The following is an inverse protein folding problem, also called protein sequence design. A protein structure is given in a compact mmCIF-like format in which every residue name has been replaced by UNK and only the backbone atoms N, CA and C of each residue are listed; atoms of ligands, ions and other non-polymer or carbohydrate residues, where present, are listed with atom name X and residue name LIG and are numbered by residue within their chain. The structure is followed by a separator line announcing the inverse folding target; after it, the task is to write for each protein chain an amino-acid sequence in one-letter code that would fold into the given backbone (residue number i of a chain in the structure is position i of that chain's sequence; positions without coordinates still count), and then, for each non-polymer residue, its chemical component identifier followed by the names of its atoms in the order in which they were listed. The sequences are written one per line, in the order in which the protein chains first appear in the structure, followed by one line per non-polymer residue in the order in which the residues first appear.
data_IF_613522164309
#
_entry.id   IF_613522164309
#
_cell.length_a   1.000
_cell.length_b   1.000
_cell.length_c   1.000
_cell.angle_alpha   90.00
_cell.angle_beta   90.00
_cell.angle_gamma   90.00
#
_symmetry.space_group_name_H-M   'P 1'
#
loop_
_entity.id
_entity.type
_entity.pdbx_description
1 polymer ?
#
# COMPACT_ATOMS: atom_id res chain seq x y z
N UNK A 1 -17.35 -34.13 -9.03
CA UNK A 1 -16.96 -33.01 -9.31
C UNK A 1 -15.80 -32.38 -8.29
N UNK A 2 -15.10 -33.21 -7.89
CA UNK A 2 -13.68 -32.70 -6.68
C UNK A 2 -12.68 -32.56 -7.49
N UNK A 3 -11.95 -32.07 -8.79
CA UNK A 3 -10.75 -32.56 -8.87
C UNK A 3 -10.02 -31.81 -9.94
N UNK A 4 -11.04 -30.50 -10.17
CA UNK A 4 -10.50 -29.43 -11.14
C UNK A 4 -9.22 -28.27 -10.55
N UNK A 5 -9.30 -28.49 -9.33
CA UNK A 5 -8.85 -27.32 -9.07
C UNK A 5 -6.80 -27.64 -8.65
N UNK A 6 -6.77 -29.15 -8.72
CA UNK A 6 -5.65 -29.75 -8.56
C UNK A 6 -4.48 -29.65 -9.48
N UNK A 7 -4.61 -29.24 -10.84
CA UNK A 7 -4.32 -29.44 -11.87
C UNK A 7 -3.86 -27.97 -12.63
N UNK A 8 -4.47 -26.96 -12.13
CA UNK A 8 -3.38 -25.69 -12.15
C UNK A 8 -2.13 -25.62 -11.21
N UNK A 9 -0.99 -26.53 -11.58
CA UNK A 9 0.38 -26.15 -10.64
C UNK A 9 0.50 -24.22 -10.80
N UNK A 10 1.06 -24.37 -9.12
CA UNK A 10 1.80 -22.66 -9.17
C UNK A 10 2.83 -22.86 -10.34
N UNK A 11 2.31 -21.65 -11.23
CA UNK A 11 2.96 -21.03 -12.23
C UNK A 11 2.07 -21.34 -14.08
N UNK A 12 1.03 -22.14 -14.03
CA UNK A 12 0.75 -22.44 -15.20
C UNK A 12 0.08 -21.23 -16.03
N UNK A 13 -0.22 -20.70 -15.62
CA UNK A 13 -0.42 -19.27 -16.43
C UNK A 13 1.37 -18.46 -16.63
N UNK A 14 2.10 -18.42 -16.02
CA UNK A 14 2.96 -17.82 -16.12
C UNK A 14 4.24 -18.28 -17.10
N UNK A 15 4.98 -17.68 -18.08
CA UNK A 15 6.15 -18.36 -19.20
C UNK A 15 7.33 -18.99 -17.45
N UNK A 16 8.00 -20.31 -17.96
CA UNK A 16 8.53 -20.74 -17.26
C UNK A 16 9.42 -20.08 -16.37
N UNK A 17 9.86 -19.09 -17.53
CA UNK A 17 11.15 -18.27 -17.60
C UNK A 17 10.86 -17.14 -15.95
N UNK A 18 10.14 -16.72 -16.10
CA UNK A 18 9.67 -16.34 -15.03
C UNK A 18 9.56 -16.58 -13.77
N UNK A 19 8.84 -17.73 -13.78
CA UNK A 19 8.60 -18.60 -12.07
C UNK A 19 9.78 -18.52 -12.12
N UNK A 20 10.89 -18.83 -12.41
CA UNK A 20 12.34 -19.19 -11.88
C UNK A 20 12.67 -17.90 -11.57
N UNK A 21 12.52 -17.27 -11.74
CA UNK A 21 13.11 -15.54 -11.43
C UNK A 21 12.66 -15.35 -10.02
N UNK A 22 11.57 -15.52 -9.31
CA UNK A 22 10.76 -15.13 -8.82
C UNK A 22 11.27 -16.51 -7.46
N UNK A 23 12.10 -16.61 -6.50
CA UNK A 23 12.42 -18.03 -5.39
C UNK A 23 12.70 -16.72 -4.50
N UNK A 24 11.79 -17.05 -2.88
CA UNK A 24 11.46 -17.01 -2.12
C UNK A 24 12.77 -18.03 -1.48
N UNK A 25 14.01 -17.70 -0.88
CA UNK A 25 14.73 -18.66 -0.02
C UNK A 25 13.96 -18.71 1.40
N UNK A 26 14.11 -20.20 1.65
CA UNK A 26 13.20 -20.22 2.64
C UNK A 26 12.03 -20.09 3.24
N UNK A 27 11.08 -19.29 2.27
CA UNK A 27 9.48 -19.68 2.65
C UNK A 27 8.67 -20.40 1.20
N UNK A 28 8.19 -21.71 1.69
CA UNK A 28 7.41 -22.48 1.29
C UNK A 28 5.59 -22.04 1.52
N UNK A 29 5.85 -21.05 1.88
CA UNK A 29 4.57 -20.65 2.31
C UNK A 29 3.87 -19.09 1.42
N UNK A 30 4.52 -18.86 0.92
CA UNK A 30 4.24 -17.40 0.72
C UNK A 30 3.81 -17.45 -0.49
N UNK A 31 2.58 -17.01 -1.13
CA UNK A 31 1.83 -17.09 -2.19
C UNK A 31 1.36 -15.49 -2.81
N UNK A 32 2.31 -15.39 -3.80
CA UNK A 32 1.99 -13.57 -4.44
C UNK A 32 0.73 -14.30 -5.51
N UNK A 33 0.13 -13.29 -5.55
CA UNK A 33 -1.30 -12.96 -6.85
C UNK A 33 -0.65 -11.85 -7.22
N UNK A 34 -0.66 -12.35 -8.33
CA UNK A 34 -0.38 -11.50 -10.25
C UNK A 34 -1.01 -11.59 -10.93
N UNK A 35 -2.01 -10.33 -10.96
CA UNK A 35 -3.06 -10.70 -11.90
C UNK A 35 -2.13 -9.71 -13.60
N UNK A 36 -2.95 -10.81 -14.44
CA UNK A 36 -2.56 -10.41 -16.05
C UNK A 36 -3.91 -10.14 -16.20
N UNK A 37 -4.31 -8.80 -16.40
CA UNK A 37 -5.00 -7.76 -17.09
C UNK A 37 -4.68 -6.51 -17.26
N UNK A 38 -5.23 -5.30 -17.98
CA UNK A 38 -5.27 -4.40 -18.15
C UNK A 38 -5.24 -3.53 -17.45
N UNK A 39 -4.38 -2.96 -16.87
CA UNK A 39 -4.48 -2.51 -14.97
C UNK A 39 -3.71 -3.21 -14.34
N UNK A 40 -3.75 -4.54 -14.12
CA UNK A 40 -2.61 -5.43 -13.47
C UNK A 40 -3.75 -5.35 -12.02
N UNK A 41 -2.74 -5.06 -11.08
CA UNK A 41 -3.31 -5.49 -9.08
C UNK A 41 -4.39 -3.86 -9.05
N UNK A 42 -3.96 -3.53 -9.94
CA UNK A 42 -4.83 -2.14 -9.50
C UNK A 42 -6.57 -2.44 -9.84
N UNK A 43 -6.93 -3.40 -10.40
CA UNK A 43 -8.45 -3.47 -10.61
C UNK A 43 -8.69 -3.91 -9.06
N UNK A 44 -8.17 -4.70 -8.41
CA UNK A 44 -8.63 -5.63 -7.05
C UNK A 44 -7.85 -4.98 -5.69
N UNK A 45 -7.13 -4.20 -5.55
CA UNK A 45 -6.77 -3.11 -4.61
C UNK A 45 -7.68 -2.45 -3.79
N UNK A 46 -6.75 -2.72 -2.24
CA UNK A 46 -7.99 -1.61 -1.46
C UNK A 46 -7.71 -0.38 -1.79
N UNK A 47 -7.06 0.78 -2.41
CA UNK A 47 -6.88 1.33 -2.53
C UNK A 47 -6.34 2.55 -1.79
N UNK A 48 -5.59 1.65 -0.82
CA UNK A 48 -4.72 2.31 -0.01
C UNK A 48 -3.74 3.49 -0.65
N UNK A 49 -3.45 3.98 -0.55
CA UNK A 49 -2.56 5.71 -0.88
C UNK A 49 -1.47 6.62 -0.06
N UNK A 50 -0.35 5.61 0.99
CA UNK A 50 0.36 6.00 2.18
C UNK A 50 1.56 6.58 1.48
N UNK A 51 2.06 7.90 1.79
CA UNK A 51 3.11 8.44 2.01
C UNK A 51 4.55 7.45 2.29
N UNK A 52 5.58 7.41 2.14
CA UNK A 52 6.79 7.24 3.06
C UNK A 52 7.43 8.66 3.56
N UNK A 53 8.14 8.24 5.00
CA UNK A 53 8.35 9.34 5.41
C UNK A 53 9.64 9.61 5.50
N UNK A 54 10.67 10.77 5.69
CA UNK A 54 11.90 11.13 5.32
C UNK A 54 12.46 10.22 5.80
N UNK A 55 12.99 9.49 6.93
CA UNK A 55 12.90 8.36 7.49
C UNK A 55 13.64 6.91 6.44
N UNK A 56 12.10 6.41 6.21
CA UNK A 56 11.86 5.27 5.01
C UNK A 56 13.14 5.35 3.78
N UNK A 57 13.53 6.59 3.57
CA UNK A 57 14.39 6.29 2.50
C UNK A 57 16.00 6.33 3.02
N UNK A 58 16.60 6.33 4.82
CA UNK A 58 17.64 6.81 5.52
C UNK A 58 17.43 5.74 5.89
N UNK A 59 17.72 4.23 5.82
CA UNK A 59 17.93 3.17 7.19
C UNK A 59 19.33 2.88 7.69
N UNK A 60 20.35 2.62 6.68
CA UNK A 60 21.64 2.49 6.75
C UNK A 60 22.29 3.59 7.58
N UNK A 61 22.42 5.09 7.42
CA UNK A 61 22.92 5.57 7.86
C UNK A 61 22.70 6.13 9.45
N UNK A 62 21.35 6.10 9.68
CA UNK A 62 21.11 6.21 11.05
C UNK A 62 20.59 4.80 12.44
N UNK A 63 20.37 3.51 11.63
CA UNK A 63 20.20 2.72 11.83
C UNK A 63 21.54 1.26 11.90
N UNK A 64 21.78 1.79 10.15
CA UNK A 64 23.18 1.05 9.86
C UNK A 64 22.62 -0.86 9.40
N UNK A 65 20.65 -0.54 9.07
CA UNK A 65 20.25 -1.53 8.39
C UNK A 65 19.91 -0.51 6.76
N UNK A 66 19.59 -2.01 5.98
CA UNK A 66 19.36 -1.99 4.61
C UNK A 66 20.62 -0.92 4.15
N UNK A 67 19.86 -0.31 2.84
CA UNK A 67 20.57 0.53 2.22
C UNK A 67 19.71 1.98 2.03
N UNK A 68 20.84 3.21 2.00
CA UNK A 68 20.21 3.93 1.65
C UNK A 68 19.50 4.67 0.77
N UNK A 69 18.45 5.15 0.45
CA UNK A 69 17.90 5.33 -1.09
C UNK A 69 18.80 6.67 -1.65
N UNK A 70 19.10 6.18 -3.30
CA UNK A 70 19.63 7.47 -4.21
C UNK A 70 19.23 8.52 -4.28
N UNK A 71 17.91 9.17 -3.48
CA UNK A 71 16.76 9.81 -3.47
C UNK A 71 15.94 10.38 -2.60
N UNK A 72 15.43 11.48 -2.20
CA UNK A 72 15.34 12.06 -0.55
C UNK A 72 14.13 11.89 -0.60
N UNK A 73 13.05 12.22 0.31
CA UNK A 73 11.64 12.59 0.54
C UNK A 73 11.44 13.70 -0.57
N UNK A 74 11.93 14.84 0.00
CA UNK A 74 11.84 15.83 -0.69
C UNK A 74 11.80 16.29 -2.03
N UNK A 75 12.65 15.51 -2.85
CA UNK A 75 12.46 15.16 -4.40
C UNK A 75 11.25 14.85 -4.92
N UNK A 76 10.95 13.52 -4.06
CA UNK A 76 9.93 12.59 -4.28
C UNK A 76 8.42 13.42 -3.83
N UNK A 77 8.37 14.51 -2.76
CA UNK A 77 7.35 14.44 -2.46
C UNK A 77 6.29 15.60 -3.66
N UNK A 78 6.89 16.19 -4.74
CA UNK A 78 6.42 16.48 -5.95
C UNK A 78 5.73 15.79 -6.52
N UNK A 79 6.25 14.10 -6.51
CA UNK A 79 5.37 13.78 -7.69
C UNK A 79 4.50 12.72 -6.82
N UNK A 80 4.68 13.00 -5.38
CA UNK A 80 3.51 12.26 -5.14
C UNK A 80 2.23 13.49 -4.74
N UNK A 81 2.03 14.81 -4.99
CA UNK A 81 1.67 15.60 -4.81
C UNK A 81 0.90 15.35 -5.92
N UNK A 82 1.18 14.92 -7.25
CA UNK A 82 0.63 15.06 -8.77
C UNK A 82 0.09 13.66 -8.95
N UNK A 83 0.27 12.80 -8.14
CA UNK A 83 -0.33 11.16 -8.03
C UNK A 83 -1.55 11.30 -7.85
N UNK A 84 -1.55 11.89 -6.44
CA UNK A 84 -2.85 11.79 -5.83
C UNK A 84 -3.72 12.98 -6.13
N UNK A 85 -3.24 14.27 -6.55
CA UNK A 85 -4.43 14.76 -7.45
C UNK A 85 -5.02 14.02 -8.98
N UNK A 86 -4.02 13.11 -9.81
CA UNK A 86 -4.36 12.46 -10.75
C UNK A 86 -5.59 11.43 -10.14
N UNK A 87 -4.90 10.70 -9.17
CA UNK A 87 -5.72 9.40 -8.80
C UNK A 87 -7.00 9.69 -7.98
N UNK A 88 -7.32 11.03 -7.29
CA UNK A 88 -8.50 11.80 -6.95
C UNK A 88 -8.51 10.49 -4.82
N UNK A 89 -7.33 10.89 -4.52
CA UNK A 89 -6.86 10.96 -3.18
C UNK A 89 -7.81 11.13 -2.15
N UNK A 90 -8.57 10.69 -0.94
CA UNK A 90 -9.23 11.41 0.08
C UNK A 90 -8.74 11.07 1.28
N UNK A 91 -8.65 11.91 2.16
CA UNK A 91 -7.84 11.66 3.62
C UNK A 91 -8.31 13.03 4.53
N UNK A 92 -7.73 12.43 5.68
CA UNK A 92 -7.58 14.24 6.44
C UNK A 92 -5.83 14.09 6.60
N UNK A 93 -5.49 15.28 7.30
CA UNK A 93 -4.44 15.52 7.77
C UNK A 93 -4.38 15.28 8.99
N UNK A 94 -3.66 14.18 9.39
CA UNK A 94 -3.41 13.71 10.88
C UNK A 94 -2.12 14.15 11.16
N UNK A 95 -1.03 14.79 10.72
CA UNK A 95 0.42 15.24 10.55
C UNK A 95 1.44 14.41 11.71
N UNK A 96 1.13 12.98 11.11
CA UNK A 96 2.01 11.89 11.79
C UNK A 96 3.68 12.27 10.92
N UNK A 97 4.53 12.08 11.80
CA UNK A 97 5.99 12.20 10.93
C UNK A 97 6.05 10.96 10.36
N UNK A 98 5.49 9.45 10.71
CA UNK A 98 5.78 8.27 10.37
C UNK A 98 4.78 8.14 8.91
N UNK A 99 3.65 9.00 9.02
CA UNK A 99 2.94 9.05 7.36
C UNK A 99 3.01 10.56 7.06
N UNK A 100 3.54 11.15 6.34
CA UNK A 100 3.54 12.53 6.03
C UNK A 100 2.03 12.87 5.31
N UNK A 101 1.68 13.83 5.50
CA UNK A 101 0.07 14.05 4.66
C UNK A 101 0.58 14.43 3.82
N UNK A 102 -0.53 14.43 2.78
CA UNK A 102 -0.12 14.34 1.53
C UNK A 102 -0.99 15.66 0.77
N UNK A 103 -1.87 15.56 -0.45
CA UNK A 103 -2.57 16.50 -1.02
C UNK A 103 -4.04 16.01 -1.62
N UNK A 104 -4.67 15.83 -0.27
CA UNK A 104 -5.97 15.44 -0.40
C UNK A 104 -7.45 16.00 -0.59
N UNK A 105 -8.52 15.19 -1.68
CA UNK A 105 -9.58 15.88 -2.17
C UNK A 105 -10.06 16.19 -0.75
N UNK A 106 -11.17 16.45 -0.67
CA UNK A 106 -12.44 16.19 0.45
C UNK A 106 -12.84 15.24 0.86
N UNK A 107 -12.82 14.97 2.23
CA UNK A 107 -13.23 13.55 3.11
C UNK A 107 -14.17 13.02 2.40
N UNK A 108 -14.68 11.98 2.09
CA UNK A 108 -15.71 11.18 2.15
C UNK A 108 -16.65 11.53 2.99
N UNK A 109 -18.11 11.44 3.13
CA UNK A 109 -19.05 11.32 3.82
C UNK A 109 -18.81 10.13 4.39
N UNK A 110 -18.84 9.99 5.88
CA UNK A 110 -18.62 8.80 6.68
C UNK A 110 -19.94 7.64 6.41
N UNK A 111 -19.80 6.26 6.90
CA UNK A 111 -20.99 5.49 6.97
C UNK A 111 -21.75 6.34 7.86
N UNK A 112 -23.02 5.63 8.17
CA UNK A 112 -23.82 5.45 9.43
C UNK A 112 -22.94 4.76 10.57
N UNK A 113 -22.66 3.77 10.54
CA UNK A 113 -21.45 3.25 12.07
C UNK A 113 -20.26 4.03 11.98
N UNK A 114 -19.67 4.72 10.91
CA UNK A 114 -18.55 6.00 11.76
C UNK A 114 -19.15 7.03 12.34
N UNK A 115 -20.19 7.51 11.68
CA UNK A 115 -21.11 8.71 12.69
C UNK A 115 -20.90 8.12 14.15
N UNK A 116 -22.04 7.38 14.21
CA UNK A 116 -22.20 6.50 15.82
C UNK A 116 -21.43 5.76 16.21
N UNK A 117 -19.93 5.66 15.97
CA UNK A 117 -18.50 5.63 16.53
C UNK A 117 -17.75 6.85 16.70
N UNK A 118 -18.08 7.35 15.84
CA UNK A 118 -17.59 9.22 16.03
C UNK A 118 -18.18 9.67 17.43
N UNK A 119 -19.49 9.67 17.68
CA UNK A 119 -20.33 10.58 18.73
C UNK A 119 -19.66 9.90 19.80
N UNK A 120 -19.57 8.62 19.99
CA UNK A 120 -19.45 7.31 21.33
C UNK A 120 -17.86 8.10 21.40
N UNK A 121 -17.00 8.33 21.06
CA UNK A 121 -15.19 8.09 21.00
C UNK A 121 -15.24 9.38 21.43
N UNK A 122 -16.17 10.51 20.88
CA UNK A 122 -16.17 11.97 21.69
C UNK A 122 -17.03 12.10 23.11
N UNK A 123 -17.62 10.95 23.44
CA UNK A 123 -18.33 11.19 24.81
C UNK A 123 -17.62 10.38 25.61
N UNK A 124 -16.15 9.66 25.01
CA UNK A 124 -15.45 8.83 26.33
C UNK A 124 -14.17 9.77 26.18
N UNK A 125 -14.02 10.47 25.57
CA UNK A 125 -12.68 11.78 25.55
C UNK A 125 -13.09 12.81 26.39
N UNK A 126 -14.24 13.01 26.94
CA UNK A 126 -15.03 14.12 27.56
C UNK A 126 -15.36 13.66 28.94
N UNK A 127 -14.75 12.64 29.48
CA UNK A 127 -15.15 12.13 30.89
C UNK A 127 -13.79 11.55 31.46
#
# INVERSE_FOLDING_TARGET
MRNAWKRTGRGALTPPEVTKAIRYENSDGISVDRIRAVGGRSIHWNAVCLRFADRDFRERSPQGVEEDWPLTYQELCLYYSYVEKMIGVTGMRDHLEIVPDGEYLRPLEGHCSEHISSERVTDLEYR
#
